data_IF_204392619953
#
_entry.id   IF_204392619953
#
_cell.length_a   1.000
_cell.length_b   1.000
_cell.length_c   1.000
_cell.angle_alpha   90.00
_cell.angle_beta   90.00
_cell.angle_gamma   90.00
#
_symmetry.space_group_name_H-M   'P 1'
#
loop_
_entity.id
_entity.type
_entity.pdbx_description
1 polymer ?
#
# COMPACT_ATOMS: atom_id res chain seq x y z
N UNK A 1 -11.75 43.15 29.83
CA UNK A 1 -11.14 41.46 29.38
C UNK A 1 -9.82 41.41 29.54
N UNK A 2 -9.68 39.87 30.39
CA UNK A 2 -8.30 40.05 31.24
C UNK A 2 -7.58 39.42 30.25
N UNK A 3 -5.95 40.20 30.18
CA UNK A 3 -5.26 40.19 29.00
C UNK A 3 -4.33 38.73 29.83
N UNK A 4 -4.20 38.73 31.11
CA UNK A 4 -3.36 38.01 31.97
C UNK A 4 -3.02 36.87 31.77
N UNK A 5 -4.21 35.74 31.75
CA UNK A 5 -4.45 34.12 30.85
C UNK A 5 -4.20 33.58 30.23
N UNK A 6 -3.65 33.98 29.43
CA UNK A 6 -3.21 33.86 28.23
C UNK A 6 -1.38 33.77 28.06
N UNK A 7 -0.93 34.38 28.79
CA UNK A 7 0.70 34.34 29.23
C UNK A 7 1.52 33.31 30.01
N UNK A 8 0.02 32.89 31.31
CA UNK A 8 0.84 31.34 32.05
C UNK A 8 0.62 29.97 31.66
N UNK A 9 0.29 29.86 30.43
CA UNK A 9 -0.74 29.05 30.03
C UNK A 9 0.70 28.88 29.11
N UNK A 10 1.35 29.61 28.23
CA UNK A 10 2.26 29.73 27.41
C UNK A 10 3.82 29.37 28.26
N UNK A 11 3.74 29.93 29.68
CA UNK A 11 4.86 29.97 29.87
C UNK A 11 5.25 28.02 31.06
N UNK A 12 4.64 27.44 31.15
CA UNK A 12 3.82 26.40 31.75
C UNK A 12 4.32 24.94 30.38
N UNK A 13 4.17 25.30 29.09
CA UNK A 13 5.20 24.40 28.08
C UNK A 13 6.17 24.48 27.66
N UNK A 14 6.67 25.79 28.09
CA UNK A 14 8.43 25.96 27.71
C UNK A 14 9.41 25.17 28.74
N UNK A 15 8.58 25.23 30.25
CA UNK A 15 9.52 24.97 31.44
C UNK A 15 9.69 23.85 31.51
N UNK A 16 9.13 22.72 30.71
CA UNK A 16 8.83 21.26 31.10
C UNK A 16 9.77 20.86 29.65
N UNK A 17 10.68 21.86 29.31
CA UNK A 17 11.84 21.22 28.32
C UNK A 17 13.36 21.13 28.14
N UNK A 18 13.88 21.39 29.44
CA UNK A 18 15.35 21.29 29.61
C UNK A 18 16.22 20.70 30.91
N UNK A 19 15.44 20.06 32.01
CA UNK A 19 15.85 19.31 33.19
C UNK A 19 16.36 18.06 32.95
N UNK A 20 17.15 17.98 32.11
CA UNK A 20 17.64 16.26 32.26
C UNK A 20 19.27 17.02 32.05
N UNK A 21 19.73 16.89 33.11
CA UNK A 21 21.17 16.66 33.77
C UNK A 21 22.42 17.96 32.63
N UNK A 22 23.00 18.92 33.61
CA UNK A 22 24.91 18.75 34.08
C UNK A 22 24.57 19.49 34.96
N UNK A 23 24.85 18.75 36.37
CA UNK A 23 25.69 19.00 37.37
C UNK A 23 27.47 19.11 37.19
N UNK A 24 28.15 19.76 36.60
CA UNK A 24 29.58 19.59 37.27
C UNK A 24 29.96 20.01 38.71
N UNK A 25 30.64 18.90 38.89
CA UNK A 25 31.82 19.14 39.74
C UNK A 25 32.05 18.29 40.86
N UNK A 26 32.70 17.24 41.15
CA UNK A 26 33.81 17.26 41.95
C UNK A 26 35.52 16.79 41.29
N UNK A 27 35.92 17.06 42.10
CA UNK A 27 37.74 17.29 41.21
C UNK A 27 38.44 15.95 42.19
N UNK A 28 38.49 14.63 41.31
CA UNK A 28 39.07 13.80 41.98
C UNK A 28 39.72 12.79 40.98
N UNK A 29 41.43 12.63 41.57
CA UNK A 29 42.36 11.71 40.97
C UNK A 29 42.50 11.34 39.57
N UNK A 30 43.54 11.47 39.13
CA UNK A 30 44.10 10.42 37.73
C UNK A 30 44.61 9.14 38.52
N UNK A 31 44.01 7.83 37.79
CA UNK A 31 44.62 6.74 37.63
C UNK A 31 43.67 6.58 36.21
N UNK A 32 44.98 5.75 35.29
CA UNK A 32 44.51 5.26 34.57
C UNK A 32 44.13 3.60 34.56
N UNK A 33 42.86 3.26 34.33
CA UNK A 33 42.79 2.03 33.81
C UNK A 33 42.20 1.94 32.15
N UNK A 34 42.40 1.42 31.14
CA UNK A 34 41.80 0.96 30.27
C UNK A 34 40.62 -0.12 30.58
N UNK A 35 39.05 0.37 30.90
CA UNK A 35 38.68 -0.76 30.94
C UNK A 35 37.33 -0.24 30.29
N UNK A 36 37.47 -0.62 28.96
CA UNK A 36 35.97 -0.81 27.85
C UNK A 36 35.41 -1.69 28.65
N UNK A 37 34.36 -1.09 29.56
CA UNK A 37 32.92 -1.61 30.07
C UNK A 37 31.90 -1.53 29.33
N UNK A 38 31.87 -2.13 28.49
CA UNK A 38 30.64 -2.11 27.09
C UNK A 38 29.34 -2.25 27.92
N UNK A 39 29.27 -0.58 27.89
CA UNK A 39 27.48 -0.44 28.02
C UNK A 39 26.67 -0.77 27.31
N UNK A 40 26.51 -1.92 26.98
CA UNK A 40 25.09 -2.64 25.87
C UNK A 40 24.26 -2.28 26.68
N UNK A 41 23.95 -1.00 26.52
CA UNK A 41 22.43 -0.67 26.41
C UNK A 41 22.06 -0.73 24.60
N UNK A 42 21.92 -1.87 24.18
CA UNK A 42 21.02 -2.08 22.96
C UNK A 42 20.52 -0.63 22.23
N UNK A 43 21.50 0.26 22.13
CA UNK A 43 20.76 1.16 20.83
C UNK A 43 20.68 0.24 19.55
N UNK A 44 19.49 -0.22 19.33
CA UNK A 44 18.86 -1.03 18.32
C UNK A 44 19.42 0.09 16.82
N UNK A 45 19.85 -0.48 16.17
CA UNK A 45 20.35 0.12 14.72
C UNK A 45 18.97 0.43 14.01
N UNK A 46 18.54 1.67 15.04
CA UNK A 46 17.19 2.27 13.39
C UNK A 46 18.52 2.91 12.29
N UNK A 47 18.49 1.26 11.69
CA UNK A 47 18.25 1.46 9.98
C UNK A 47 16.79 1.14 9.58
N UNK A 48 16.15 2.26 10.04
CA UNK A 48 15.19 2.60 9.46
C UNK A 48 15.23 2.42 7.55
N UNK A 49 15.39 1.14 7.08
CA UNK A 49 16.08 1.15 5.95
C UNK A 49 14.56 1.83 5.12
N UNK A 50 14.63 2.76 4.57
CA UNK A 50 13.84 3.39 3.71
C UNK A 50 13.14 2.74 2.65
N UNK A 51 12.05 2.08 3.18
CA UNK A 51 11.43 0.51 2.55
C UNK A 51 9.98 1.59 1.75
N UNK A 52 10.62 1.75 0.57
CA UNK A 52 9.46 1.94 -0.52
C UNK A 52 7.91 1.20 -0.54
N UNK A 53 7.00 1.05 0.13
CA UNK A 53 5.68 0.56 0.06
C UNK A 53 4.97 0.33 1.20
N UNK A 54 6.20 1.16 2.82
CA UNK A 54 5.60 1.00 4.26
C UNK A 54 5.10 2.29 3.87
N UNK A 55 3.54 2.59 3.65
CA UNK A 55 3.20 3.73 3.79
C UNK A 55 2.90 3.91 5.10
N UNK A 56 2.91 3.38 6.31
CA UNK A 56 2.46 3.71 7.61
C UNK A 56 3.28 3.96 8.48
N UNK A 57 4.45 3.32 7.96
CA UNK A 57 6.28 3.41 8.60
C UNK A 57 6.06 2.62 9.69
N UNK A 58 5.47 1.19 9.74
CA UNK A 58 5.68 0.60 10.96
C UNK A 58 7.05 -0.89 10.50
N UNK A 59 7.77 -0.60 9.41
CA UNK A 59 9.05 -1.70 9.21
C UNK A 59 8.80 -2.56 8.29
N UNK A 60 7.60 -2.81 7.73
CA UNK A 60 6.57 -3.87 6.91
C UNK A 60 6.25 -2.96 5.77
N UNK A 61 6.37 -4.14 4.60
CA UNK A 61 5.15 -3.73 3.57
C UNK A 61 4.27 -4.60 3.19
N UNK A 62 3.18 -4.59 4.03
CA UNK A 62 1.99 -5.09 4.04
C UNK A 62 0.67 -4.41 4.22
N UNK A 63 -0.10 -4.93 4.09
CA UNK A 63 -1.84 -5.22 4.08
C UNK A 63 -2.56 -3.67 4.39
N UNK A 64 -2.06 -3.53 5.57
CA UNK A 64 -1.70 -2.07 6.35
C UNK A 64 -1.36 -1.24 5.36
N UNK A 65 -0.37 -1.06 5.13
CA UNK A 65 0.24 -0.13 4.16
C UNK A 65 -0.70 0.11 2.81
N UNK A 66 -0.97 -0.98 2.20
CA UNK A 66 -1.97 -1.03 1.16
C UNK A 66 -3.38 -0.14 1.48
N UNK A 67 -4.06 -0.39 2.65
CA UNK A 67 -5.22 0.42 3.52
C UNK A 67 -4.71 1.90 3.37
N UNK A 68 -3.57 2.08 3.66
CA UNK A 68 -3.53 3.56 4.41
C UNK A 68 -3.08 4.03 2.57
N UNK A 69 -2.98 3.76 1.68
CA UNK A 69 -2.46 4.27 0.76
C UNK A 69 -4.48 4.40 -0.16
N UNK A 70 -4.95 3.21 -0.22
CA UNK A 70 -6.51 3.51 -1.04
C UNK A 70 -7.18 3.94 -0.16
N UNK A 71 -6.99 4.74 0.96
CA UNK A 71 -7.98 5.62 1.44
C UNK A 71 -7.13 7.24 1.24
N UNK A 72 -6.15 7.63 1.39
CA UNK A 72 -5.94 8.57 0.87
C UNK A 72 -6.06 8.58 -0.26
N UNK A 73 -5.66 7.99 -1.78
CA UNK A 73 -6.39 8.20 -2.79
C UNK A 73 -8.00 8.46 -3.11
N UNK A 74 -8.51 7.60 -2.40
CA UNK A 74 -10.16 7.98 -2.53
C UNK A 74 -10.52 8.82 -1.52
N UNK A 75 -9.43 9.69 -0.72
CA UNK A 75 -10.08 11.25 -0.09
C UNK A 75 -10.57 11.32 0.82
N UNK A 76 -10.70 9.97 1.60
CA UNK A 76 -11.04 9.59 3.23
C UNK A 76 -10.41 8.67 3.91
N UNK A 77 -9.05 9.65 4.95
CA UNK A 77 -7.95 8.82 5.29
C UNK A 77 -7.10 9.67 6.50
N UNK A 78 -6.15 8.81 6.80
CA UNK A 78 -5.05 9.33 7.29
C UNK A 78 -3.67 9.63 5.90
N UNK A 79 -3.16 10.97 5.59
CA UNK A 79 -2.31 10.70 4.79
C UNK A 79 -1.06 10.12 5.32
N UNK A 80 -0.81 9.09 4.15
CA UNK A 80 0.78 8.20 4.62
C UNK A 80 1.83 8.60 5.47
N UNK A 81 2.19 7.82 6.47
CA UNK A 81 3.42 8.31 7.33
C UNK A 81 4.21 9.37 6.08
N UNK A 82 4.79 8.50 5.42
CA UNK A 82 5.60 8.80 4.59
C UNK A 82 5.48 8.97 2.85
N UNK A 83 5.20 10.11 2.86
CA UNK A 83 4.86 10.35 1.07
C UNK A 83 5.75 9.81 0.01
N UNK A 84 7.04 9.89 0.50
CA UNK A 84 8.19 9.01 -0.80
C UNK A 84 8.00 7.67 -0.10
N UNK A 85 7.87 7.27 0.57
CA UNK A 85 7.12 5.66 0.47
C UNK A 85 6.05 5.02 -0.41
N UNK A 86 5.42 5.82 0.10
CA UNK A 86 3.83 5.61 -0.43
C UNK A 86 3.77 6.05 -2.60
N UNK A 87 4.84 7.03 -2.78
CA UNK A 87 5.40 7.29 -4.30
C UNK A 87 6.28 5.74 -4.49
N UNK A 88 5.88 4.35 -5.12
CA UNK A 88 6.65 3.75 -5.52
C UNK A 88 6.88 4.09 -6.73
N UNK A 89 6.89 4.54 -7.52
CA UNK A 89 7.16 4.95 -8.79
C UNK A 89 7.96 6.10 -9.54
N UNK A 90 8.08 7.04 -8.06
CA UNK A 90 9.27 8.12 -8.01
C UNK A 90 8.71 9.06 -8.91
N UNK A 91 7.57 9.38 -9.40
CA UNK A 91 6.87 10.55 -10.24
C UNK A 91 6.52 11.63 -9.45
N UNK A 92 6.74 11.61 -7.85
CA UNK A 92 6.18 12.54 -6.81
C UNK A 92 4.60 12.57 -6.69
N UNK A 93 4.03 12.05 -7.22
CA UNK A 93 2.77 11.69 -6.64
C UNK A 93 2.60 10.45 -5.79
N UNK A 94 1.65 10.12 -5.29
CA UNK A 94 0.89 9.23 -4.78
C UNK A 94 -0.47 8.93 -5.05
N UNK A 95 -0.95 8.33 -5.99
CA UNK A 95 -1.77 7.90 -6.72
C UNK A 95 -2.15 6.19 -7.10
N UNK A 96 -3.36 6.26 -8.22
CA UNK A 96 -3.45 4.53 -8.18
C UNK A 96 -2.32 3.84 -9.21
N UNK A 97 -1.38 4.22 -9.67
CA UNK A 97 -0.65 3.69 -9.85
C UNK A 97 0.56 3.51 -9.16
N UNK A 98 0.89 4.07 -7.81
CA UNK A 98 1.53 3.67 -6.72
C UNK A 98 0.68 1.92 -5.96
N UNK A 99 -0.57 2.42 -6.00
CA UNK A 99 -1.68 1.63 -5.37
C UNK A 99 -1.48 -0.25 -6.01
N UNK A 100 -1.69 0.18 -7.25
CA UNK A 100 -0.94 -1.00 -8.61
C UNK A 100 0.17 -1.58 -8.53
N UNK A 101 1.22 -0.78 -8.17
CA UNK A 101 2.38 -1.43 -7.86
C UNK A 101 2.48 -2.31 -6.57
N UNK A 102 2.15 -1.58 -5.62
CA UNK A 102 1.86 -2.07 -4.00
C UNK A 102 1.10 -3.11 -4.27
N UNK A 103 -0.29 -3.41 -5.00
CA UNK A 103 -1.02 -4.45 -5.03
C UNK A 103 0.07 -5.54 -5.54
N UNK A 104 0.05 -5.64 -6.57
CA UNK A 104 1.26 -6.37 -7.59
C UNK A 104 2.48 -7.32 -6.57
N UNK A 105 3.22 -6.35 -5.15
CA UNK A 105 4.14 -6.54 -4.60
C UNK A 105 3.39 -7.66 -3.26
N UNK A 106 1.99 -7.27 -3.07
CA UNK A 106 1.43 -8.46 -1.85
C UNK A 106 0.89 -9.03 -3.04
N UNK A 107 0.47 -9.44 -4.03
CA UNK A 107 -0.32 -10.91 -4.57
C UNK A 107 0.19 -10.73 -5.59
N UNK A 108 1.14 -10.58 -6.34
CA UNK A 108 1.70 -11.47 -7.38
C UNK A 108 2.66 -12.15 -7.00
N UNK A 109 1.87 -13.40 -7.30
CA UNK A 109 2.21 -14.73 -7.20
C UNK A 109 3.00 -14.97 -8.29
N UNK A 110 4.40 -15.15 -8.13
CA UNK A 110 5.10 -16.39 -8.98
C UNK A 110 5.87 -15.47 -10.14
N UNK A 111 7.23 -15.28 -9.83
CA UNK A 111 8.20 -14.62 -11.11
C UNK A 111 8.73 -13.48 -10.91
N UNK A 112 8.78 -12.86 -9.86
CA UNK A 112 9.27 -11.49 -9.57
C UNK A 112 10.30 -11.08 -8.48
N UNK A 113 11.65 -11.61 -8.90
CA UNK A 113 12.35 -11.60 -7.61
C UNK A 113 12.59 -9.73 -7.75
N UNK A 114 11.41 -9.20 -7.50
CA UNK A 114 11.38 -7.66 -7.58
C UNK A 114 10.80 -7.15 -6.57
N UNK A 115 11.52 -7.53 -5.56
CA UNK A 115 10.78 -6.58 -3.96
C UNK A 115 11.19 -5.04 -3.91
N UNK A 116 11.33 -4.40 -3.15
CA UNK A 116 12.04 -2.90 -3.02
C UNK A 116 13.66 -3.14 -2.71
N UNK A 117 13.52 -4.01 -3.85
CA UNK A 117 15.64 -3.60 -3.97
C UNK A 117 15.48 -2.50 -4.38
N UNK A 118 16.66 -1.41 -3.66
CA UNK A 118 17.45 -0.31 -4.34
C UNK A 118 17.29 -0.46 -5.70
N UNK A 119 16.74 0.81 -6.81
CA UNK A 119 16.73 1.13 -7.73
C UNK A 119 17.99 0.59 -7.97
N UNK A 120 18.15 -0.64 -9.25
CA UNK A 120 19.05 -1.12 -10.40
C UNK A 120 18.37 -1.87 -11.38
N UNK A 121 18.76 -1.68 -12.66
CA UNK A 121 18.25 -1.67 -13.83
C UNK A 121 18.18 -3.00 -14.08
N UNK A 122 16.78 -3.16 -14.85
CA UNK A 122 16.56 -3.61 -16.18
C UNK A 122 16.87 -5.10 -15.86
N UNK A 123 15.74 -6.49 -16.18
CA UNK A 123 16.35 -7.34 -17.21
C UNK A 123 14.50 -7.88 -17.66
N UNK A 124 14.31 -7.55 -19.23
CA UNK A 124 13.51 -8.75 -19.61
C UNK A 124 13.44 -10.54 -19.42
N UNK A 125 12.02 -11.03 -19.19
CA UNK A 125 11.52 -11.93 -20.41
C UNK A 125 10.35 -12.54 -20.42
N UNK A 126 9.44 -13.21 -21.71
CA UNK A 126 8.84 -14.07 -21.25
C UNK A 126 8.41 -15.41 -21.08
N UNK A 127 7.41 -15.68 -21.34
CA UNK A 127 7.10 -17.05 -22.02
C UNK A 127 6.32 -17.59 -20.19
N UNK A 128 5.30 -18.69 -20.27
CA UNK A 128 4.60 -19.64 -21.73
C UNK A 128 3.20 -20.54 -21.19
N UNK A 129 2.35 -19.84 -22.44
CA UNK A 129 1.20 -20.76 -22.09
C UNK A 129 1.31 -21.93 -21.99
N UNK A 130 0.23 -22.89 -21.44
CA UNK A 130 -0.79 -23.90 -21.41
C UNK A 130 -1.91 -24.01 -21.59
N UNK A 131 -2.40 -24.50 -22.87
CA UNK A 131 -4.24 -24.51 -22.73
C UNK A 131 -4.56 -26.05 -22.77
N UNK A 132 -5.94 -26.00 -22.04
CA UNK A 132 -6.66 -27.46 -22.14
C UNK A 132 -8.18 -26.72 -22.47
N UNK A 133 -8.29 -27.79 -23.90
CA UNK A 133 -9.29 -27.69 -24.47
C UNK A 133 -10.59 -28.74 -23.82
N UNK A 134 -12.00 -28.03 -23.26
CA UNK A 134 -13.18 -29.10 -23.14
C UNK A 134 -14.30 -28.30 -24.17
N UNK A 135 -14.32 -29.15 -24.78
CA UNK A 135 -15.68 -28.71 -25.93
C UNK A 135 -16.85 -29.23 -24.88
N UNK A 136 -18.37 -27.74 -24.80
CA UNK A 136 -19.20 -27.62 -24.38
C UNK A 136 -19.43 -26.53 -25.13
N UNK A 137 -20.96 -26.62 -26.00
CA UNK A 137 -21.67 -25.74 -26.37
C UNK A 137 -21.16 -24.44 -26.43
N UNK A 138 -21.08 -23.47 -27.48
CA UNK A 138 -20.50 -22.46 -27.50
C UNK A 138 -21.35 -21.18 -26.41
N UNK A 139 -21.52 -21.72 -25.18
CA UNK A 139 -21.81 -20.53 -24.28
C UNK A 139 -21.35 -19.23 -25.02
N UNK A 140 -21.66 -18.06 -25.08
CA UNK A 140 -20.88 -17.21 -25.74
C UNK A 140 -21.06 -16.62 -23.76
N UNK A 141 -19.62 -17.18 -23.10
CA UNK A 141 -19.70 -16.25 -22.28
C UNK A 141 -19.20 -14.96 -22.81
N UNK A 142 -20.64 -13.98 -21.77
CA UNK A 142 -20.71 -12.49 -21.73
C UNK A 142 -19.28 -11.76 -21.21
N UNK A 143 -18.29 -11.21 -21.44
CA UNK A 143 -17.24 -10.58 -20.84
C UNK A 143 -17.77 -9.39 -20.16
N UNK A 144 -17.27 -9.45 -18.31
CA UNK A 144 -18.36 -9.17 -17.86
C UNK A 144 -19.60 -8.92 -16.64
N UNK A 145 -20.03 -10.71 -17.46
CA UNK A 145 -20.91 -11.48 -16.80
C UNK A 145 -20.58 -12.22 -15.29
N UNK A 146 -20.46 -11.82 -14.66
CA UNK A 146 -19.82 -12.62 -13.50
C UNK A 146 -20.32 -13.56 -12.59
N UNK A 147 -21.77 -13.07 -12.93
CA UNK A 147 -22.64 -13.83 -12.23
C UNK A 147 -23.48 -15.11 -13.16
N UNK A 148 -22.98 -15.28 -14.30
CA UNK A 148 -23.90 -16.01 -15.50
C UNK A 148 -24.92 -15.69 -15.57
N UNK A 149 -25.73 -14.45 -14.99
CA UNK A 149 -27.18 -14.47 -15.37
C UNK A 149 -27.88 -14.03 -16.85
N UNK A 150 -26.86 -13.75 -17.73
CA UNK A 150 -26.83 -13.11 -18.74
C UNK A 150 -26.91 -11.40 -19.45
N UNK A 151 -26.87 -10.81 -18.22
CA UNK A 151 -26.76 -9.53 -18.43
C UNK A 151 -25.14 -8.79 -17.45
N UNK A 152 -24.58 -7.58 -18.39
CA UNK A 152 -23.77 -6.95 -17.80
C UNK A 152 -24.30 -6.07 -16.63
N UNK A 153 -24.47 -5.96 -15.75
CA UNK A 153 -24.28 -4.83 -14.90
C UNK A 153 -24.16 -4.62 -13.10
N UNK A 154 -24.32 -4.26 -12.81
CA UNK A 154 -24.36 -4.00 -11.24
C UNK A 154 -24.16 -5.03 -10.29
N UNK A 155 -25.12 -6.12 -10.68
CA UNK A 155 -25.09 -7.29 -10.13
C UNK A 155 -23.57 -7.72 -10.10
N UNK A 156 -23.02 -8.22 -11.68
CA UNK A 156 -21.87 -8.37 -11.73
C UNK A 156 -20.92 -7.54 -11.30
N UNK A 157 -20.59 -6.71 -10.83
CA UNK A 157 -19.95 -5.69 -10.24
C UNK A 157 -19.59 -6.46 -8.32
N UNK A 158 -21.06 -6.20 -8.00
CA UNK A 158 -20.94 -6.69 -6.49
C UNK A 158 -20.07 -8.71 -6.47
N UNK A 159 -20.31 -9.24 -7.25
CA UNK A 159 -20.06 -10.65 -7.28
C UNK A 159 -18.34 -10.36 -7.52
N UNK A 160 -18.08 -9.66 -8.14
CA UNK A 160 -16.34 -9.52 -8.51
C UNK A 160 -15.48 -9.08 -6.87
N UNK A 161 -16.60 -7.42 -7.11
CA UNK A 161 -16.02 -6.74 -5.31
C UNK A 161 -16.02 -8.25 -4.11
N UNK A 162 -17.02 -8.63 -3.81
CA UNK A 162 -17.16 -9.85 -2.44
C UNK A 162 -16.07 -10.86 -3.04
N UNK A 163 -15.80 -11.20 -4.40
CA UNK A 163 -14.63 -12.11 -4.75
C UNK A 163 -13.42 -11.76 -4.28
N UNK A 164 -12.76 -10.53 -5.03
CA UNK A 164 -11.50 -10.09 -4.61
C UNK A 164 -11.50 -9.58 -3.52
N UNK A 165 -12.45 -9.11 -2.55
CA UNK A 165 -12.01 -8.92 -0.80
C UNK A 165 -12.51 -10.32 -0.09
N UNK A 166 -12.41 -11.64 -0.74
CA UNK A 166 -12.52 -12.75 0.14
C UNK A 166 -13.95 -12.86 0.85
N UNK A 167 -14.75 -12.29 0.62
CA UNK A 167 -16.29 -11.94 1.20
C UNK A 167 -17.31 -13.09 0.58
N UNK A 168 -17.52 -13.62 -0.75
CA UNK A 168 -18.01 -13.99 -1.35
C UNK A 168 -17.63 -15.22 -1.98
N UNK A 169 -18.24 -16.16 -2.62
CA UNK A 169 -17.96 -17.42 -3.43
C UNK A 169 -17.37 -16.93 -4.63
N UNK A 170 -16.48 -17.94 -5.73
CA UNK A 170 -15.92 -17.89 -6.54
C UNK A 170 -17.01 -16.99 -7.97
N UNK A 171 -16.91 -16.30 -8.84
CA UNK A 171 -18.11 -16.16 -9.56
C UNK A 171 -18.21 -17.22 -10.28
N UNK A 172 -19.77 -17.14 -10.64
CA UNK A 172 -20.18 -18.15 -11.88
C UNK A 172 -19.46 -18.57 -12.76
N UNK A 173 -18.86 -17.26 -13.59
CA UNK A 173 -18.13 -17.39 -14.46
C UNK A 173 -17.12 -16.90 -14.35
N UNK A 174 -15.65 -17.26 -14.46
CA UNK A 174 -14.62 -16.64 -14.25
C UNK A 174 -13.96 -15.83 -15.21
N UNK A 175 -13.91 -16.47 -16.56
CA UNK A 175 -13.88 -15.73 -17.75
C UNK A 175 -14.86 -15.03 -18.22
N UNK A 176 -16.40 -14.90 -18.10
CA UNK A 176 -16.89 -13.37 -17.54
C UNK A 176 -16.63 -12.59 -16.48
N UNK A 177 -15.91 -13.06 -15.55
CA UNK A 177 -15.00 -12.09 -14.31
C UNK A 177 -13.69 -11.42 -15.21
N UNK A 178 -12.45 -12.64 -16.00
CA UNK A 178 -11.62 -11.80 -16.39
C UNK A 178 -11.75 -11.22 -17.57
N UNK A 179 -11.78 -10.01 -17.53
CA UNK A 179 -12.51 -8.70 -18.50
C UNK A 179 -11.32 -8.48 -19.54
N UNK A 180 -9.95 -8.79 -18.97
CA UNK A 180 -8.82 -8.30 -19.61
C UNK A 180 -8.30 -9.73 -19.89
N UNK A 181 -8.51 -10.59 -19.82
CA UNK A 181 -8.06 -12.07 -20.53
C UNK A 181 -7.02 -12.31 -19.97
N UNK A 182 -6.11 -11.94 -19.05
CA UNK A 182 -4.72 -12.24 -18.31
C UNK A 182 -5.01 -13.88 -17.43
N UNK A 183 -5.82 -14.61 -17.60
CA UNK A 183 -6.64 -15.18 -16.66
C UNK A 183 -6.68 -14.93 -15.32
N UNK A 184 -6.19 -14.08 -14.76
CA UNK A 184 -6.61 -13.94 -13.28
C UNK A 184 -7.78 -12.67 -12.69
N UNK A 185 -8.59 -12.76 -11.70
CA UNK A 185 -9.84 -12.13 -11.65
C UNK A 185 -9.34 -10.90 -10.42
N UNK A 186 -9.28 -9.68 -10.68
CA UNK A 186 -8.64 -8.89 -9.68
C UNK A 186 -8.92 -7.16 -10.06
N UNK A 187 -8.24 -6.80 -9.63
CA UNK A 187 -8.56 -5.10 -9.46
C UNK A 187 -9.19 -4.52 -11.02
N UNK A 188 -8.05 -5.14 -11.59
CA UNK A 188 -8.00 -4.36 -13.08
C UNK A 188 -9.57 -4.75 -13.82
N UNK A 189 -9.90 -6.29 -13.68
CA UNK A 189 -11.13 -6.35 -14.13
C UNK A 189 -12.30 -5.90 -13.87
N UNK A 190 -12.22 -5.45 -12.52
CA UNK A 190 -13.12 -4.98 -11.53
C UNK A 190 -13.11 -3.27 -12.03
N UNK A 191 -11.95 -3.02 -12.34
CA UNK A 191 -12.06 -0.97 -13.07
C UNK A 191 -12.63 -1.08 -14.32
N UNK A 192 -12.16 -1.98 -14.98
CA UNK A 192 -12.89 -2.05 -16.79
C UNK A 192 -14.08 -2.43 -16.82
N UNK A 193 -14.52 -3.50 -15.65
CA UNK A 193 -16.04 -3.36 -15.45
C UNK A 193 -16.44 -2.26 -15.16
N UNK A 194 -16.15 -1.16 -14.09
CA UNK A 194 -16.68 0.06 -13.62
C UNK A 194 -16.95 1.03 -14.95
N UNK A 195 -15.49 1.20 -16.04
CA UNK A 195 -15.59 2.22 -16.73
C UNK A 195 -16.81 1.46 -17.52
N UNK A 196 -17.09 0.14 -17.73
CA UNK A 196 -18.23 -0.22 -18.79
C UNK A 196 -19.49 0.42 -18.41
N UNK A 197 -20.19 0.07 -16.98
CA UNK A 197 -21.10 0.86 -16.27
C UNK A 197 -21.06 2.12 -16.23
N UNK A 198 -19.92 3.08 -15.81
CA UNK A 198 -20.37 4.11 -15.72
C UNK A 198 -19.26 5.25 -16.34
N UNK A 199 -18.34 4.83 -16.91
CA UNK A 199 -17.72 5.45 -18.10
C UNK A 199 -18.06 6.14 -19.31
N UNK A 200 -19.77 5.88 -19.31
CA UNK A 200 -20.36 6.58 -20.39
C UNK A 200 -20.94 7.66 -20.82
N UNK A 201 -20.96 9.00 -19.53
CA UNK A 201 -21.22 10.40 -19.74
C UNK A 201 -20.28 10.96 -18.98
N UNK A 202 -19.52 11.42 -20.50
CA UNK A 202 -19.47 13.08 -20.39
C UNK A 202 -18.93 13.42 -21.97
N UNK A 203 -19.19 13.18 -22.37
CA UNK A 203 -18.69 14.68 -23.74
C UNK A 203 -19.37 15.57 -24.11
N UNK A 204 -20.45 15.77 -23.21
CA UNK A 204 -20.72 17.25 -23.57
C UNK A 204 -21.25 17.65 -22.18
N UNK A 205 -20.70 18.00 -21.06
CA UNK A 205 -20.71 18.72 -20.13
C UNK A 205 -19.11 19.49 -19.97
#
# INVERSE_FOLDING_TARGET
MDRTVDLTIAALIFLAGTAGLVSGEDIGDVETTNDIDDESAEAALIDARYLRGDANDDGSVDLGDFIVMAQYIAGYGRAPASMVQADINGDRSVDVLDLVILADYLWGGDESDSGPQSLDSSTTKASKTSVEVCDSESVRVLRGDANDDGSVDIGDFIVMVQYILGYGDAPASMQGADINGDHTVNVLDIVMLADHLWGGQCERC
#
